data_IF_469866099058
#
_entry.id   IF_469866099058
#
_cell.length_a   1.000
_cell.length_b   1.000
_cell.length_c   1.000
_cell.angle_alpha   90.00
_cell.angle_beta   90.00
_cell.angle_gamma   90.00
#
_symmetry.space_group_name_H-M   'P 1'
#
loop_
_entity.id
_entity.type
_entity.pdbx_description
1 polymer ?
#
# COMPACT_ATOMS: atom_id res chain seq x y z
N UNK A 1 27.34 60.45 -37.10
CA UNK A 1 26.58 59.51 -37.27
C UNK A 1 26.46 58.18 -36.93
N UNK A 2 28.26 57.62 -36.16
CA UNK A 2 28.61 56.01 -36.35
C UNK A 2 28.41 55.59 -35.26
N UNK A 3 27.96 56.60 -33.86
CA UNK A 3 27.73 56.41 -32.45
C UNK A 3 26.60 55.86 -32.15
N UNK A 4 25.48 55.74 -33.07
CA UNK A 4 23.95 55.01 -32.58
C UNK A 4 23.91 53.64 -33.02
N UNK A 5 24.62 53.08 -33.90
CA UNK A 5 24.70 51.44 -34.34
C UNK A 5 24.75 50.62 -33.57
N UNK A 6 26.01 51.06 -32.50
CA UNK A 6 26.73 50.34 -31.62
C UNK A 6 26.35 50.54 -30.50
N UNK A 7 25.26 51.33 -29.99
CA UNK A 7 24.76 50.89 -28.93
C UNK A 7 23.58 50.20 -28.69
N UNK A 8 22.85 50.03 -29.93
CA UNK A 8 21.75 49.05 -30.05
C UNK A 8 21.93 47.72 -30.26
N UNK A 9 23.10 47.31 -30.70
CA UNK A 9 23.52 46.24 -30.39
C UNK A 9 23.92 45.74 -29.36
N UNK A 10 24.77 46.67 -28.42
CA UNK A 10 25.16 46.00 -26.92
C UNK A 10 23.96 45.99 -26.25
N UNK A 11 22.53 46.98 -26.44
CA UNK A 11 21.60 46.72 -25.41
C UNK A 11 20.77 44.94 -25.64
N UNK A 12 20.94 44.64 -27.20
CA UNK A 12 20.66 43.19 -27.98
C UNK A 12 21.44 42.21 -27.01
N UNK A 13 22.43 42.20 -27.34
CA UNK A 13 23.38 41.08 -26.67
C UNK A 13 23.44 41.23 -25.16
N UNK A 14 23.07 42.15 -24.56
CA UNK A 14 22.87 41.78 -23.19
C UNK A 14 21.49 42.06 -22.68
N UNK A 15 20.38 41.90 -23.55
CA UNK A 15 18.98 41.09 -23.04
C UNK A 15 19.18 39.74 -23.31
N UNK A 16 19.86 39.18 -24.28
CA UNK A 16 19.99 37.85 -24.69
C UNK A 16 20.65 37.26 -24.03
N UNK A 17 21.45 37.88 -22.87
CA UNK A 17 22.47 37.03 -21.86
C UNK A 17 21.93 36.86 -20.76
N UNK A 18 20.75 38.02 -20.68
CA UNK A 18 19.97 38.32 -19.53
C UNK A 18 18.79 37.35 -19.40
N UNK A 19 18.18 36.69 -20.69
CA UNK A 19 17.21 36.06 -20.85
C UNK A 19 17.76 34.39 -20.69
N UNK A 20 19.03 34.29 -21.08
CA UNK A 20 19.88 32.62 -20.79
C UNK A 20 20.15 32.72 -18.85
N UNK A 21 19.95 33.24 -18.34
CA UNK A 21 20.14 33.01 -17.04
C UNK A 21 18.45 32.68 -16.27
N UNK A 22 17.57 32.95 -17.15
CA UNK A 22 16.42 32.67 -16.53
C UNK A 22 15.88 30.82 -16.60
N UNK A 23 16.44 30.03 -17.53
CA UNK A 23 16.56 28.57 -17.49
C UNK A 23 17.21 27.82 -16.93
N UNK A 24 15.99 28.23 -15.75
CA UNK A 24 16.80 26.97 -14.35
C UNK A 24 16.41 25.80 -14.99
N UNK A 25 17.01 25.25 -15.76
CA UNK A 25 15.83 23.54 -16.24
C UNK A 25 16.55 22.87 -14.57
N UNK A 26 15.15 22.30 -13.78
CA UNK A 26 15.11 21.47 -12.79
C UNK A 26 15.86 20.21 -13.32
N UNK A 27 16.69 19.60 -12.88
CA UNK A 27 17.31 18.14 -13.32
C UNK A 27 16.56 17.27 -12.50
N UNK A 28 16.10 16.49 -13.25
CA UNK A 28 15.55 15.10 -11.91
C UNK A 28 16.85 14.41 -11.81
N UNK A 29 17.33 14.21 -10.93
CA UNK A 29 18.34 12.97 -10.64
C UNK A 29 17.42 11.30 -9.68
N UNK A 30 18.22 10.44 -10.18
CA UNK A 30 17.87 9.75 -9.62
C UNK A 30 18.79 8.67 -8.83
N UNK A 31 18.62 8.10 -8.00
CA UNK A 31 19.23 7.03 -7.13
C UNK A 31 19.08 5.98 -7.26
N UNK A 32 19.56 4.80 -7.74
CA UNK A 32 18.71 2.70 -7.78
C UNK A 32 19.28 2.51 -6.21
N UNK A 33 18.58 2.15 -4.98
CA UNK A 33 18.54 1.51 -4.37
C UNK A 33 18.50 0.11 -3.83
N UNK A 34 19.38 -0.79 -3.47
CA UNK A 34 19.27 -2.89 -3.46
C UNK A 34 18.43 -2.72 -2.26
N UNK A 35 18.11 -1.82 -1.54
CA UNK A 35 17.44 -2.19 0.02
C UNK A 35 15.97 -1.50 -0.24
N UNK A 36 15.09 -2.37 0.46
CA UNK A 36 13.69 -2.23 0.24
C UNK A 36 12.79 -3.17 0.80
N UNK A 37 12.18 -2.87 1.28
CA UNK A 37 11.06 -4.12 1.58
C UNK A 37 9.60 -4.10 0.51
N UNK A 38 9.32 -5.68 -0.08
CA UNK A 38 7.87 -5.43 -0.91
C UNK A 38 7.07 -6.25 0.06
N UNK A 39 5.92 -5.70 -0.17
CA UNK A 39 4.53 -6.45 0.38
C UNK A 39 3.83 -6.92 -0.90
N UNK A 40 3.59 -7.83 -0.97
CA UNK A 40 2.80 -8.64 -2.17
C UNK A 40 1.23 -8.89 -1.56
N UNK A 41 0.10 -8.09 -1.78
CA UNK A 41 -1.62 -8.32 -1.52
C UNK A 41 -1.90 -9.16 -2.58
N UNK A 42 -2.81 -9.98 -1.94
CA UNK A 42 -3.38 -10.98 -2.87
C UNK A 42 -4.99 -11.39 -2.36
N UNK A 43 -5.83 -11.45 -3.22
CA UNK A 43 -7.19 -11.82 -2.84
C UNK A 43 -7.44 -13.15 -2.42
N UNK A 44 -6.43 -14.10 -3.58
CA UNK A 44 -6.45 -15.38 -3.86
C UNK A 44 -5.23 -15.80 -4.21
N UNK A 45 -4.61 -16.70 -4.30
CA UNK A 45 -3.47 -17.23 -4.93
C UNK A 45 -3.06 -17.04 -6.35
N UNK A 46 -4.16 -16.50 -7.02
CA UNK A 46 -3.82 -15.72 -8.43
C UNK A 46 -4.55 -14.79 -8.66
N UNK A 47 -5.20 -14.37 -7.62
CA UNK A 47 -5.87 -12.91 -7.85
C UNK A 47 -5.35 -11.95 -6.68
N UNK A 48 -3.63 -11.20 -7.50
CA UNK A 48 -3.16 -10.26 -6.90
C UNK A 48 -4.30 -8.80 -6.64
N UNK A 49 -4.22 -8.11 -5.37
CA UNK A 49 -4.24 -7.13 -5.40
C UNK A 49 -4.18 -6.17 -6.12
N UNK A 50 -4.57 -6.29 -7.75
CA UNK A 50 -3.51 -5.07 -8.61
C UNK A 50 -4.22 -3.32 -8.96
N UNK A 51 -3.60 -2.94 -8.63
CA UNK A 51 -3.90 -0.98 -8.66
C UNK A 51 -4.82 -0.98 -7.51
N UNK A 52 -4.42 -1.52 -6.04
CA UNK A 52 -5.32 -1.40 -5.12
C UNK A 52 -4.42 -0.11 -4.49
N UNK A 53 -5.67 0.76 -3.79
CA UNK A 53 -4.78 1.80 -2.89
C UNK A 53 -4.27 1.43 -2.08
N UNK A 54 -2.99 2.25 -1.67
CA UNK A 54 -2.19 1.61 -0.49
C UNK A 54 -1.50 3.02 0.00
N UNK A 55 -1.51 2.59 1.67
CA UNK A 55 -1.09 3.84 2.30
C UNK A 55 0.41 3.12 3.37
N UNK A 56 1.62 3.28 3.20
CA UNK A 56 2.78 3.15 4.68
C UNK A 56 2.50 3.95 5.71
N UNK A 57 2.80 3.74 6.80
CA UNK A 57 3.21 4.59 8.03
C UNK A 57 4.23 3.62 8.56
N UNK A 58 5.20 4.48 8.81
CA UNK A 58 6.37 4.24 9.94
C UNK A 58 6.13 4.32 11.32
N UNK A 59 6.95 3.56 12.29
CA UNK A 59 7.14 3.87 13.66
C UNK A 59 6.19 5.33 14.42
N UNK A 60 5.17 4.92 14.88
CA UNK A 60 4.47 6.34 15.44
C UNK A 60 4.60 7.58 14.79
N UNK A 61 3.82 6.72 13.04
CA UNK A 61 3.58 8.47 12.44
C UNK A 61 2.16 8.25 12.19
N UNK A 62 1.47 9.09 12.04
CA UNK A 62 -0.40 9.81 12.44
C UNK A 62 -0.11 10.23 10.02
N UNK A 63 0.96 10.07 9.47
CA UNK A 63 0.65 10.55 8.41
C UNK A 63 1.19 9.37 7.58
N UNK A 64 0.80 9.15 6.34
CA UNK A 64 1.59 8.31 5.64
C UNK A 64 2.83 8.65 5.06
N UNK A 65 3.98 7.48 5.18
CA UNK A 65 5.49 8.02 4.69
C UNK A 65 5.38 7.63 2.44
N UNK A 66 4.46 6.40 2.92
CA UNK A 66 4.04 6.55 0.94
C UNK A 66 2.55 6.52 0.85
N UNK A 67 2.47 6.67 0.09
CA UNK A 67 0.80 6.67 -1.06
C UNK A 67 1.00 6.29 -2.29
N UNK A 68 -0.10 5.22 -2.90
CA UNK A 68 -0.01 5.07 -4.19
C UNK A 68 -1.16 3.56 -4.49
N UNK A 69 -0.72 3.08 -5.60
CA UNK A 69 -1.18 2.15 -6.04
C UNK A 69 -0.47 1.10 -6.04
N UNK A 70 -0.97 0.10 -6.21
CA UNK A 70 0.01 -1.92 -5.98
C UNK A 70 0.19 -2.20 -7.45
N UNK A 71 1.51 -2.23 -7.88
CA UNK A 71 1.33 -2.66 -9.10
C UNK A 71 0.56 -4.19 -9.83
N UNK A 72 0.42 -4.50 -11.06
CA UNK A 72 0.08 -5.65 -11.46
C UNK A 72 -0.09 -7.07 -10.72
N UNK A 73 1.05 -6.86 -9.90
CA UNK A 73 1.09 -7.84 -9.23
C UNK A 73 0.53 -8.05 -7.70
N UNK A 74 0.14 -6.46 -7.58
CA UNK A 74 -0.80 -6.55 -6.12
C UNK A 74 1.19 -5.95 -4.71
N UNK A 75 1.86 -5.87 -5.49
CA UNK A 75 3.47 -5.24 -5.06
C UNK A 75 2.99 -4.01 -4.45
N UNK A 76 3.58 -3.36 -3.26
CA UNK A 76 3.60 -2.46 -2.83
C UNK A 76 5.45 -2.45 -2.19
N UNK A 77 6.04 -1.66 -2.69
CA UNK A 77 7.61 -1.59 -2.14
C UNK A 77 7.73 0.06 -1.68
N UNK A 78 8.87 -0.08 -0.83
CA UNK A 78 8.84 0.92 0.27
C UNK A 78 10.60 1.13 0.70
N UNK A 79 11.25 1.86 1.06
CA UNK A 79 12.57 1.97 1.68
C UNK A 79 12.08 2.50 3.21
N UNK A 80 11.87 1.67 4.36
CA UNK A 80 12.00 2.20 5.78
C UNK A 80 13.55 3.27 5.81
N UNK A 81 12.95 4.25 6.34
CA UNK A 81 14.03 5.10 7.30
C UNK A 81 14.49 4.74 8.70
N UNK A 82 13.68 3.92 9.13
CA UNK A 82 14.13 3.98 10.83
C UNK A 82 13.39 2.33 11.39
N UNK A 83 13.94 1.81 12.26
CA UNK A 83 13.60 0.99 12.51
C UNK A 83 12.37 0.85 13.41
N UNK A 84 11.95 -0.32 13.50
CA UNK A 84 10.07 -0.40 13.99
C UNK A 84 9.08 -1.01 13.43
N UNK A 85 8.28 -1.12 13.82
CA UNK A 85 6.78 -1.67 13.31
C UNK A 85 6.17 -0.56 12.54
N UNK A 86 6.53 -1.27 11.18
CA UNK A 86 5.52 -0.43 9.84
C UNK A 86 3.94 -1.02 9.73
N UNK A 87 3.62 -0.32 8.88
CA UNK A 87 2.21 -1.14 9.19
C UNK A 87 1.74 -0.66 7.04
N UNK A 88 1.13 -1.36 6.44
CA UNK A 88 0.70 -0.86 5.34
C UNK A 88 -0.20 -1.27 5.19
N UNK A 89 -1.29 -0.41 4.77
CA UNK A 89 -2.52 -0.63 4.46
C UNK A 89 -3.05 -0.51 3.17
N UNK A 90 -3.39 -1.76 2.72
CA UNK A 90 -4.09 -1.71 0.78
C UNK A 90 -5.75 -1.89 1.25
N UNK A 91 -6.29 -1.16 0.26
CA UNK A 91 -7.87 -0.86 -0.15
C UNK A 91 -8.22 -1.17 -1.24
N UNK A 92 -8.74 -2.36 -1.60
CA UNK A 92 -8.96 -2.43 -3.12
C UNK A 92 -10.99 -3.35 -3.06
N UNK A 93 -11.15 -3.32 -4.31
CA UNK A 93 -12.71 -3.86 -4.61
C UNK A 93 -11.91 -4.91 -5.75
N UNK A 94 -12.73 -6.27 -5.21
CA UNK A 94 -13.01 -7.36 -5.55
C UNK A 94 -14.28 -7.68 -6.44
N UNK A 95 -14.36 -8.79 -7.27
CA UNK A 95 -15.90 -9.15 -7.39
C UNK A 95 -16.94 -9.35 -6.03
N UNK A 96 -16.53 -9.59 -5.07
CA UNK A 96 -17.02 -9.68 -3.87
C UNK A 96 -17.36 -8.26 -3.09
N UNK A 97 -16.94 -7.21 -3.20
CA UNK A 97 -16.91 -6.20 -2.92
C UNK A 97 -15.46 -5.55 -1.95
N UNK A 98 -16.02 -4.44 -1.33
CA UNK A 98 -14.40 -3.49 -1.30
C UNK A 98 -13.64 -4.04 0.10
N UNK A 99 -12.65 -4.37 0.22
CA UNK A 99 -11.83 -4.86 1.03
C UNK A 99 -10.69 -4.36 1.76
N UNK A 100 -10.23 -4.33 2.52
CA UNK A 100 -9.28 -3.80 3.06
C UNK A 100 -8.29 -4.86 3.68
N UNK A 101 -6.69 -4.30 3.78
CA UNK A 101 -5.95 -5.30 4.80
C UNK A 101 -4.91 -4.93 5.57
N UNK A 102 -4.32 -4.76 6.97
CA UNK A 102 -3.38 -4.20 7.37
C UNK A 102 -2.59 -5.09 7.47
N UNK A 103 -0.60 -4.95 7.15
CA UNK A 103 0.01 -5.88 6.88
C UNK A 103 1.10 -4.95 7.98
N UNK A 104 1.61 -5.67 9.04
CA UNK A 104 2.63 -4.70 10.20
C UNK A 104 4.01 -5.88 9.76
N UNK A 105 5.17 -4.88 9.83
CA UNK A 105 6.13 -5.20 9.12
C UNK A 105 7.04 -4.86 9.85
N UNK A 106 7.95 -5.64 10.86
CA UNK A 106 9.22 -5.42 11.73
C UNK A 106 10.00 -5.04 11.49
N UNK A 107 10.68 -4.27 11.40
CA UNK A 107 11.70 -3.82 10.90
C UNK A 107 13.58 -3.47 11.78
N UNK A 108 14.25 -4.09 11.58
CA UNK A 108 15.57 -4.12 12.20
C UNK A 108 16.67 -3.27 12.45
N UNK A 109 17.83 -4.07 13.13
CA UNK A 109 19.04 -3.59 12.45
C UNK A 109 19.11 -3.42 11.05
N UNK A 110 19.77 -2.31 10.58
CA UNK A 110 20.28 -2.51 9.23
C UNK A 110 18.98 -2.63 8.34
N UNK A 111 17.65 -1.84 8.58
CA UNK A 111 16.50 -1.29 7.86
C UNK A 111 16.10 -2.92 7.09
N UNK A 112 16.26 -4.28 7.47
CA UNK A 112 16.35 -5.55 7.08
C UNK A 112 14.72 -5.66 7.67
N UNK A 113 14.00 -6.81 6.81
CA UNK A 113 12.52 -7.10 7.52
C UNK A 113 13.11 -8.33 8.71
N UNK A 114 12.43 -8.14 10.06
CA UNK A 114 12.95 -9.09 11.03
C UNK A 114 11.64 -10.23 10.86
N UNK A 115 10.44 -9.89 10.65
CA UNK A 115 9.32 -10.42 10.63
C UNK A 115 7.91 -10.18 10.44
N UNK A 116 7.13 -10.63 10.31
CA UNK A 116 5.88 -9.61 10.25
C UNK A 116 4.65 -10.56 10.27
N UNK A 117 3.62 -9.72 11.07
CA UNK A 117 1.98 -10.35 11.70
C UNK A 117 1.07 -10.75 11.08
N UNK A 118 1.07 -11.71 10.91
CA UNK A 118 -0.51 -11.96 9.90
C UNK A 118 -1.31 -11.94 10.65
N UNK A 119 -2.14 -11.29 9.86
CA UNK A 119 -3.67 -11.24 11.14
C UNK A 119 -4.64 -12.74 11.85
N UNK A 120 -5.07 -12.70 13.13
CA UNK A 120 -5.26 -13.77 13.97
C UNK A 120 -6.36 -14.46 13.13
N UNK A 121 -7.29 -13.84 12.58
CA UNK A 121 -9.04 -14.01 11.59
C UNK A 121 -8.04 -14.61 10.45
N UNK A 122 -7.22 -14.14 9.63
CA UNK A 122 -6.83 -15.38 8.57
C UNK A 122 -6.27 -16.39 8.97
N UNK A 123 -5.50 -16.43 9.99
CA UNK A 123 -4.98 -18.10 10.32
C UNK A 123 -6.04 -18.47 10.87
N UNK A 124 -7.11 -17.92 11.54
CA UNK A 124 -7.92 -19.55 12.14
C UNK A 124 -9.08 -19.17 11.64
N UNK A 125 -9.69 -18.53 10.35
CA UNK A 125 -10.46 -18.22 9.73
C UNK A 125 -11.23 -20.07 9.73
N UNK A 126 -10.98 -20.97 8.91
CA UNK A 126 -11.39 -22.06 8.59
C UNK A 126 -11.98 -23.20 9.88
N UNK A 127 -11.01 -22.59 10.81
CA UNK A 127 -11.88 -23.23 12.06
C UNK A 127 -12.55 -22.57 12.62
N UNK A 128 -12.84 -21.42 12.57
CA UNK A 128 -14.25 -20.73 13.59
C UNK A 128 -15.52 -21.22 12.23
N UNK A 129 -14.86 -20.77 10.77
CA UNK A 129 -15.81 -21.71 10.11
C UNK A 129 -16.45 -23.16 10.65
N UNK A 130 -16.02 -24.43 11.10
CA UNK A 130 -15.64 -25.51 11.22
C UNK A 130 -16.53 -25.55 12.30
N UNK A 131 -16.22 -24.80 14.01
CA UNK A 131 -16.90 -24.67 14.71
C UNK A 131 -18.15 -23.92 14.41
N UNK A 132 -18.36 -23.19 13.74
CA UNK A 132 -19.66 -22.00 13.34
C UNK A 132 -20.47 -23.62 12.85
N UNK A 133 -20.39 -24.41 11.97
CA UNK A 133 -20.80 -25.50 11.17
C UNK A 133 -21.26 -26.49 12.41
N UNK A 134 -20.67 -26.94 12.95
CA UNK A 134 -21.07 -28.06 14.09
C UNK A 134 -22.24 -27.39 15.05
N UNK A 135 -21.74 -26.13 15.29
CA UNK A 135 -23.07 -25.64 16.68
C UNK A 135 -24.25 -25.69 15.56
N UNK A 136 -24.06 -25.15 14.21
CA UNK A 136 -25.94 -25.03 13.57
C UNK A 136 -25.92 -26.23 13.57
N UNK A 137 -25.71 -27.17 12.95
CA UNK A 137 -26.04 -28.62 12.95
C UNK A 137 -26.52 -29.29 13.82
N UNK A 138 -25.92 -28.96 14.60
CA UNK A 138 -26.74 -29.27 16.52
C UNK A 138 -27.78 -28.68 16.74
N UNK A 139 -27.67 -27.53 16.70
CA UNK A 139 -29.01 -26.93 16.51
C UNK A 139 -30.41 -27.15 15.43
N UNK A 140 -29.88 -27.34 14.67
CA UNK A 140 -30.59 -27.89 13.73
C UNK A 140 -31.68 -29.14 14.02
N UNK A 141 -30.84 -30.08 14.54
CA UNK A 141 -30.94 -31.40 15.01
C UNK A 141 -31.66 -31.32 16.40
N UNK A 142 -31.21 -30.07 17.00
CA UNK A 142 -32.13 -29.98 17.99
C UNK A 142 -33.58 -29.88 18.26
N UNK A 143 -33.72 -28.77 17.24
CA UNK A 143 -34.60 -28.45 16.78
C UNK A 143 -36.11 -28.97 16.29
N UNK A 144 -35.35 -29.67 15.30
CA UNK A 144 -36.17 -31.01 14.50
C UNK A 144 -36.89 -32.11 15.71
N UNK A 145 -35.51 -32.30 16.73
CA UNK A 145 -35.90 -33.59 17.48
C UNK A 145 -37.39 -33.11 18.59
N UNK A 146 -36.87 -31.45 18.95
CA UNK A 146 -38.54 -30.57 19.79
C UNK A 146 -39.54 -30.99 19.10
N UNK A 147 -39.09 -30.46 17.63
CA UNK A 147 -40.38 -30.78 16.76
C UNK A 147 -41.08 -31.92 16.93
N UNK A 148 -40.47 -32.92 16.83
CA UNK A 148 -41.19 -34.08 16.22
C UNK A 148 -41.79 -34.37 17.80
N UNK A 149 -41.11 -34.24 19.06
CA UNK A 149 -41.55 -34.43 20.14
C UNK A 149 -42.90 -33.97 20.19
N UNK A 150 -43.42 -32.73 19.71
CA UNK A 150 -44.24 -32.30 20.42
C UNK A 150 -45.69 -32.77 19.26
N UNK A 151 -45.62 -33.10 18.27
CA UNK A 151 -46.64 -33.70 17.16
C UNK A 151 -47.00 -35.06 17.88
N UNK A 152 -46.39 -35.62 18.97
CA UNK A 152 -46.47 -37.42 19.29
C UNK A 152 -47.39 -37.41 20.37
N UNK A 153 -48.19 -36.16 21.02
CA UNK A 153 -48.76 -35.55 22.35
C UNK A 153 -50.05 -34.94 21.42
#
# INVERSE_FOLDING_TARGET
SACLVGSEMCIRDRFVLALAFLSFAHTVNYQVEDKGVTVRVFYGENDPASYSEYEVFGPGDDLPHQKGRTDKNGCVSFLPDRKGIWKVKVWGESEHGFHGTDVSVEIGEGLMVKGFKKPLVATHVKLFIGVSLIFGLFGVITLWKNWRGKKGR
#
